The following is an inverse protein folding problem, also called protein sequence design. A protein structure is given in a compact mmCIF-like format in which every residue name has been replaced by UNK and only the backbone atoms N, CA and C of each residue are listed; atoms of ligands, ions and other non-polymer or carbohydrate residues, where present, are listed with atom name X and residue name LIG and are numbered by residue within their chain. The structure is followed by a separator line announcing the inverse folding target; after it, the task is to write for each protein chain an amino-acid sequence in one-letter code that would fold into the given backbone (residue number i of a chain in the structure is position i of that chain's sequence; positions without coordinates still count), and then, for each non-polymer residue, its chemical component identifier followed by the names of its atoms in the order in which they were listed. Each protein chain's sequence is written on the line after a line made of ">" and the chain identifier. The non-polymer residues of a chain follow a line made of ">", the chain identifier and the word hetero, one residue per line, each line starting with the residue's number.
data_IF_813318076367
#
_entry.id   IF_813318076367
#
_cell.length_a   1.000
_cell.length_b   1.000
_cell.length_c   1.000
_cell.angle_alpha   90.00
_cell.angle_beta   90.00
_cell.angle_gamma   90.00
#
_symmetry.space_group_name_H-M   'P 1'
#
loop_
_entity.id
_entity.type
_entity.pdbx_description
1 polymer ?
#
# COMPACT_ATOMS: atom_id res chain seq x y z
N UNK A 1 -27.31 -21.30 -0.56
CA UNK A 1 -26.77 -20.17 -0.65
C UNK A 1 -26.66 -19.64 0.87
N UNK A 2 -25.47 -19.81 1.79
CA UNK A 2 -25.77 -19.30 2.82
C UNK A 2 -25.88 -17.28 2.82
N UNK A 3 -26.90 -17.28 4.01
CA UNK A 3 -27.26 -15.73 3.64
C UNK A 3 -25.64 -14.81 4.56
N UNK A 4 -24.61 -14.82 4.07
CA UNK A 4 -23.56 -13.92 4.96
C UNK A 4 -24.23 -13.01 5.05
N UNK A 5 -24.37 -13.01 6.91
CA UNK A 5 -24.57 -11.83 7.29
C UNK A 5 -23.37 -10.71 7.30
N UNK A 6 -23.03 -9.87 6.39
CA UNK A 6 -21.84 -9.49 5.94
C UNK A 6 -21.27 -8.36 6.89
N UNK A 7 -20.33 -8.70 7.58
CA UNK A 7 -20.14 -7.40 8.75
C UNK A 7 -19.54 -6.55 7.67
N UNK A 8 -18.44 -6.83 6.44
CA UNK A 8 -18.36 -6.19 5.96
C UNK A 8 -19.13 -4.71 5.33
N UNK A 9 -20.04 -4.97 5.47
CA UNK A 9 -21.07 -3.80 4.92
C UNK A 9 -22.07 -3.08 5.79
N UNK A 10 -22.00 -3.82 6.70
CA UNK A 10 -22.92 -3.25 8.21
C UNK A 10 -22.73 -1.57 7.85
N UNK A 11 -21.68 -1.03 7.81
CA UNK A 11 -20.97 0.41 8.64
C UNK A 11 -21.08 1.01 6.98
N UNK A 12 -21.73 0.77 6.25
CA UNK A 12 -21.53 1.53 4.85
C UNK A 12 -22.77 2.00 4.43
N UNK A 13 -22.49 3.09 3.85
CA UNK A 13 -23.63 3.81 2.93
C UNK A 13 -24.06 3.50 1.65
N UNK A 14 -25.37 3.61 0.90
CA UNK A 14 -25.29 2.72 0.00
C UNK A 14 -24.28 2.90 -1.03
N UNK A 15 -23.59 4.27 -1.50
CA UNK A 15 -22.93 5.05 -2.70
C UNK A 15 -21.55 3.80 -2.36
N UNK A 16 -21.19 3.98 -0.85
CA UNK A 16 -20.18 3.28 -0.73
C UNK A 16 -20.04 1.85 -0.84
N UNK A 17 -21.23 1.04 -0.83
CA UNK A 17 -21.52 -0.26 -0.83
C UNK A 17 -21.57 -0.69 -2.30
N UNK A 18 -22.32 -0.07 -3.19
CA UNK A 18 -22.18 0.46 -4.46
C UNK A 18 -20.59 -0.22 -4.68
N UNK A 19 -19.65 0.73 -4.26
CA UNK A 19 -18.16 0.91 -4.95
C UNK A 19 -17.65 -0.05 -4.25
N UNK A 20 -17.99 -0.90 -2.82
CA UNK A 20 -17.31 -2.29 -2.76
C UNK A 20 -17.98 -3.37 -3.23
N UNK A 21 -19.03 -3.61 -3.70
CA UNK A 21 -19.67 -4.59 -4.58
C UNK A 21 -19.11 -4.68 -6.18
N UNK A 22 -18.98 -3.71 -6.72
CA UNK A 22 -17.93 -3.48 -8.08
C UNK A 22 -16.94 -4.78 -7.85
N UNK A 23 -17.02 -5.32 -8.04
CA UNK A 23 -15.55 -6.19 -9.13
C UNK A 23 -14.99 -6.35 -10.13
N UNK A 24 -16.19 -6.16 -11.26
CA UNK A 24 -14.95 -6.37 -12.37
C UNK A 24 -15.64 -4.85 -13.54
N UNK A 25 -14.64 -4.29 -13.89
CA UNK A 25 -14.00 -3.31 -14.70
C UNK A 25 -13.88 -2.03 -14.09
N UNK A 26 -13.72 -0.83 -14.87
CA UNK A 26 -13.21 0.28 -14.33
C UNK A 26 -14.30 0.90 -13.56
N UNK A 27 -13.87 1.60 -12.49
CA UNK A 27 -14.74 2.20 -11.49
C UNK A 27 -14.36 3.84 -10.84
N UNK A 28 -14.76 4.69 -11.44
CA UNK A 28 -14.47 5.77 -10.52
C UNK A 28 -14.96 6.86 -9.11
N UNK A 29 -14.45 7.08 -8.40
CA UNK A 29 -15.29 7.33 -7.31
C UNK A 29 -15.02 8.65 -7.20
N UNK A 30 -15.61 9.73 -7.14
CA UNK A 30 -15.83 10.72 -6.85
C UNK A 30 -16.49 11.58 -5.84
N UNK A 31 -15.42 11.86 -4.39
CA UNK A 31 -15.92 12.28 -3.52
C UNK A 31 -15.25 13.25 -2.64
N UNK A 32 -16.26 14.20 -1.41
CA UNK A 32 -15.09 15.34 -1.31
C UNK A 32 -14.61 14.71 0.19
N UNK A 33 -13.52 15.57 0.51
CA UNK A 33 -13.37 15.47 1.68
C UNK A 33 -13.70 14.71 3.39
N UNK A 34 -13.25 13.64 3.32
CA UNK A 34 -14.51 13.36 4.99
C UNK A 34 -15.58 12.36 4.63
N UNK A 35 -15.61 12.47 3.20
CA UNK A 35 -16.34 11.36 2.96
C UNK A 35 -16.36 9.92 2.50
N UNK A 36 -15.42 8.96 3.49
CA UNK A 36 -15.19 7.68 3.55
C UNK A 36 -14.78 7.21 2.22
N UNK A 37 -13.94 7.55 1.63
CA UNK A 37 -13.19 7.38 0.41
C UNK A 37 -12.61 6.22 1.00
N UNK A 38 -11.57 5.99 1.53
CA UNK A 38 -10.54 5.03 2.09
C UNK A 38 -11.01 4.19 2.95
N UNK A 39 -12.50 4.40 3.99
CA UNK A 39 -13.22 3.46 4.03
C UNK A 39 -13.68 2.42 3.25
N UNK A 40 -14.41 2.78 2.24
CA UNK A 40 -15.12 2.32 0.90
C UNK A 40 -13.84 1.77 0.59
N UNK A 41 -12.35 2.14 0.21
CA UNK A 41 -11.48 0.86 -0.59
C UNK A 41 -11.22 0.14 0.16
N UNK A 42 -10.81 0.25 1.60
CA UNK A 42 -10.59 -0.64 2.78
C UNK A 42 -11.48 -1.83 2.50
N UNK A 43 -12.67 -1.79 2.46
CA UNK A 43 -13.86 -2.14 2.25
C UNK A 43 -14.16 -3.30 1.19
N UNK A 44 -14.12 -2.62 0.48
CA UNK A 44 -13.36 -2.96 -1.10
C UNK A 44 -12.59 -3.92 -0.81
N UNK A 45 -11.40 -3.81 -0.70
CA UNK A 45 -10.02 -4.26 -0.51
C UNK A 45 -10.83 -5.87 0.33
N UNK A 46 -11.37 -5.60 1.73
CA UNK A 46 -11.50 -6.92 2.11
C UNK A 46 -12.89 -7.79 1.61
N UNK A 47 -13.99 -6.82 0.96
CA UNK A 47 -14.54 -7.74 0.35
C UNK A 47 -14.12 -8.61 -0.70
N UNK A 48 -13.02 -8.26 -1.71
CA UNK A 48 -12.50 -8.82 -2.55
C UNK A 48 -12.11 -10.25 -2.21
N UNK A 49 -11.21 -10.17 -1.02
CA UNK A 49 -10.51 -10.90 -0.93
C UNK A 49 -11.51 -12.23 0.21
N UNK A 50 -12.65 -11.93 0.78
CA UNK A 50 -13.78 -12.55 1.51
C UNK A 50 -14.28 -12.98 0.67
N UNK A 51 -15.01 -12.45 0.13
CA UNK A 51 -16.12 -12.43 -0.84
C UNK A 51 -16.36 -12.63 -2.13
N UNK A 52 -14.94 -12.43 -2.43
CA UNK A 52 -14.88 -13.13 -4.64
C UNK A 52 -13.32 -13.86 -3.82
N UNK A 53 -13.24 -14.36 -3.13
CA UNK A 53 -11.97 -15.22 -3.08
C UNK A 53 -10.92 -15.07 -3.98
N UNK A 54 -10.56 -13.45 -4.14
CA UNK A 54 -9.34 -12.84 -5.23
C UNK A 54 -8.15 -12.97 -3.90
N UNK A 55 -6.99 -13.84 -4.51
CA UNK A 55 -5.70 -14.25 -3.60
C UNK A 55 -5.26 -12.54 -3.45
N UNK A 56 -4.25 -12.12 -2.19
CA UNK A 56 -3.95 -10.63 -1.74
C UNK A 56 -3.11 -10.64 -3.00
N UNK A 57 -2.18 -11.98 -3.36
CA UNK A 57 -1.25 -11.73 -4.07
C UNK A 57 -1.36 -10.94 -5.62
N UNK A 58 -3.02 -10.91 -6.34
CA UNK A 58 -3.34 -10.30 -7.10
C UNK A 58 -3.91 -8.74 -7.01
N UNK A 59 -3.91 -8.31 -5.38
CA UNK A 59 -4.49 -6.95 -5.31
C UNK A 59 -3.73 -5.95 -5.38
N UNK A 60 -3.05 -4.82 -5.75
CA UNK A 60 -2.85 -3.70 -5.89
C UNK A 60 -3.38 -2.08 -5.31
N UNK A 61 -2.88 -2.05 -3.91
CA UNK A 61 -2.96 -0.69 -3.61
C UNK A 61 -2.24 0.32 -3.34
N UNK A 62 -2.47 1.40 -3.84
CA UNK A 62 -1.77 2.64 -4.48
C UNK A 62 -1.91 3.59 -3.85
N UNK A 63 -1.16 4.01 -2.39
CA UNK A 63 -1.63 5.65 -2.22
C UNK A 63 -0.37 6.87 -2.09
N UNK A 64 -0.34 7.67 -2.04
CA UNK A 64 0.48 9.25 -2.33
C UNK A 64 1.39 9.10 -1.26
N UNK A 65 0.82 8.72 0.34
CA UNK A 65 1.46 9.05 1.25
C UNK A 65 2.29 7.54 1.43
N UNK A 66 3.00 7.53 2.29
CA UNK A 66 3.42 6.07 3.41
C UNK A 66 2.75 5.57 4.43
N UNK A 67 2.34 7.51 4.84
CA UNK A 67 1.17 7.25 6.12
C UNK A 67 0.03 6.67 5.66
N UNK A 68 -0.36 7.08 4.78
CA UNK A 68 -1.72 6.60 4.17
C UNK A 68 -1.48 5.12 3.87
N UNK A 69 -0.78 4.54 3.31
CA UNK A 69 -0.47 3.32 2.92
C UNK A 69 -0.41 2.46 4.79
N UNK A 70 0.57 3.70 5.22
CA UNK A 70 0.38 1.79 6.70
C UNK A 70 -1.28 2.63 7.43
N UNK A 71 -1.50 2.86 7.54
CA UNK A 71 -3.05 3.89 7.57
C UNK A 71 -4.37 2.96 7.21
N UNK A 72 -3.98 2.68 5.81
CA UNK A 72 -5.17 1.28 5.54
C UNK A 72 -4.33 -0.14 5.39
N UNK A 73 -3.17 -0.20 5.46
CA UNK A 73 -3.04 -1.92 5.89
C UNK A 73 -3.40 -2.20 7.82
N UNK A 74 -3.16 -0.93 8.23
CA UNK A 74 -3.90 -1.46 9.83
C UNK A 74 -5.34 -1.21 9.90
N UNK A 75 -6.29 -0.46 8.97
CA UNK A 75 -7.18 -0.51 8.91
C UNK A 75 -8.39 -1.91 8.41
N UNK A 76 -6.98 -2.12 7.18
CA UNK A 76 -7.50 -3.57 6.08
C UNK A 76 -7.69 -4.71 7.72
N UNK A 77 -6.70 -4.71 8.23
CA UNK A 77 -6.08 -6.06 9.30
C UNK A 77 -7.24 -5.88 10.24
N UNK A 78 -7.49 -4.22 10.81
CA UNK A 78 -8.56 -5.23 11.72
C UNK A 78 -9.82 -5.29 11.61
N UNK A 79 -10.45 -5.22 10.21
CA UNK A 79 -11.46 -5.36 9.73
C UNK A 79 -11.68 -6.74 9.40
N UNK A 80 -10.59 -7.17 8.87
CA UNK A 80 -10.65 -8.52 8.28
C UNK A 80 -10.76 -9.31 9.78
N UNK A 81 -9.84 -8.94 10.73
CA UNK A 81 -9.34 -9.63 12.43
C UNK A 81 -11.35 -9.42 12.81
N UNK A 82 -11.86 -8.32 12.79
CA UNK A 82 -13.32 -8.65 13.19
C UNK A 82 -14.05 -9.66 12.63
N UNK A 83 -14.05 -10.12 10.89
CA UNK A 83 -14.77 -10.92 10.69
C UNK A 83 -14.48 -12.13 10.80
N UNK A 84 -13.36 -12.56 11.15
CA UNK A 84 -12.99 -13.35 11.71
C UNK A 84 -13.24 -13.80 13.18
N UNK A 85 -13.07 -13.14 13.79
CA UNK A 85 -13.39 -13.10 15.28
C UNK A 85 -15.33 -13.28 15.49
N UNK A 86 -16.27 -12.92 14.59
CA UNK A 86 -17.59 -13.33 13.96
C UNK A 86 -17.69 -15.01 13.80
N UNK A 87 -17.02 -14.93 12.50
CA UNK A 87 -16.70 -16.34 12.10
C UNK A 87 -16.21 -17.61 13.10
N UNK A 88 -15.55 -17.34 13.87
CA UNK A 88 -14.60 -17.98 14.52
C UNK A 88 -15.29 -18.54 15.82
N UNK A 89 -15.66 -17.27 16.77
CA UNK A 89 -15.90 -17.16 17.86
C UNK A 89 -17.66 -16.69 18.30
N UNK A 90 -17.92 -16.17 17.46
CA UNK A 90 -19.49 -16.09 16.94
C UNK A 90 -19.50 -14.46 17.74
N UNK A 91 -18.60 -14.21 18.42
CA UNK A 91 -18.71 -13.19 19.50
C UNK A 91 -17.88 -11.89 18.88
N UNK A 92 -18.37 -10.34 18.83
CA UNK A 92 -18.01 -9.24 18.64
C UNK A 92 -16.35 -9.18 18.94
N UNK A 93 -15.58 -8.90 18.06
CA UNK A 93 -14.15 -8.46 18.47
C UNK A 93 -13.65 -7.79 20.00
N UNK A 94 -14.79 -6.99 20.05
CA UNK A 94 -15.11 -6.24 21.68
C UNK A 94 -14.83 -6.59 22.67
N UNK A 95 -15.49 -7.49 23.01
CA UNK A 95 -15.88 -8.65 23.56
C UNK A 95 -14.45 -9.59 24.12
N UNK A 96 -13.75 -10.06 23.02
CA UNK A 96 -12.47 -11.27 22.69
C UNK A 96 -11.32 -10.75 24.31
N UNK A 97 -10.78 -11.30 24.64
CA UNK A 97 -9.75 -11.47 25.14
C UNK A 97 -8.81 -10.47 24.53
N UNK A 98 -7.58 -9.67 25.45
CA UNK A 98 -6.61 -9.48 24.14
C UNK A 98 -5.41 -10.19 23.26
N UNK A 99 -5.47 -11.53 24.02
CA UNK A 99 -4.66 -12.66 23.71
C UNK A 99 -5.00 -13.44 22.56
N UNK A 100 -6.61 -13.22 22.30
CA UNK A 100 -6.88 -13.70 21.13
C UNK A 100 -7.48 -12.53 19.89
N UNK A 101 -7.19 -11.21 20.68
CA UNK A 101 -7.34 -10.48 18.99
C UNK A 101 -6.33 -10.72 18.81
N UNK A 102 -4.86 -10.59 19.23
CA UNK A 102 -3.57 -10.03 19.27
C UNK A 102 -3.38 -11.55 17.99
N UNK A 103 -3.91 -13.29 18.75
CA UNK A 103 -3.56 -13.95 17.88
C UNK A 103 -4.69 -14.02 16.29
N UNK A 104 -5.96 -13.23 16.57
CA UNK A 104 -6.27 -13.08 15.04
C UNK A 104 -5.49 -12.21 14.33
N UNK A 105 -5.09 -11.04 15.00
CA UNK A 105 -4.18 -10.01 14.00
C UNK A 105 -3.32 -10.44 13.50
N UNK A 106 -2.78 -11.83 14.10
CA UNK A 106 -1.18 -12.13 13.57
C UNK A 106 -1.85 -12.83 12.49
N UNK A 107 -2.80 -13.73 12.50
CA UNK A 107 -3.69 -14.68 11.85
C UNK A 107 -3.48 -13.98 10.21
N UNK A 108 -4.78 -13.05 10.55
CA UNK A 108 -5.15 -12.18 9.35
C UNK A 108 -3.60 -11.85 8.60
N UNK A 109 -3.13 -11.14 9.43
CA UNK A 109 -1.44 -10.84 8.83
C UNK A 109 -0.95 -11.42 8.28
N UNK A 110 -0.61 -12.52 8.46
CA UNK A 110 0.07 -13.81 7.91
C UNK A 110 -0.47 -14.45 6.62
N UNK A 111 -2.19 -14.62 6.63
CA UNK A 111 -2.81 -15.70 5.42
C UNK A 111 -3.12 -14.53 4.98
N UNK A 112 -3.35 -13.46 5.09
CA UNK A 112 -3.96 -12.14 4.30
C UNK A 112 -3.40 -10.95 3.63
N UNK A 113 -2.73 -10.73 4.55
CA UNK A 113 -1.64 -8.88 4.19
C UNK A 113 -0.19 -9.13 3.69
N UNK A 114 -0.24 -10.39 4.24
CA UNK A 114 1.72 -10.74 3.71
C UNK A 114 1.89 -10.42 2.42
N UNK A 115 1.36 -10.73 1.42
CA UNK A 115 1.09 -11.01 0.41
C UNK A 115 0.42 -9.54 -0.75
N UNK A 116 0.15 -8.72 0.17
CA UNK A 116 -0.83 -8.00 -0.39
C UNK A 116 -0.15 -6.75 -0.91
N UNK A 117 -0.18 -6.71 -1.94
CA UNK A 117 0.84 -5.19 -2.45
C UNK A 117 -0.05 -3.66 -2.04
N UNK A 118 0.12 -3.21 -1.02
CA UNK A 118 0.00 -1.84 -0.53
C UNK A 118 1.29 -0.79 0.02
N UNK A 119 1.11 -0.01 -0.76
CA UNK A 119 2.41 1.12 -0.55
C UNK A 119 1.89 2.64 -1.68
N UNK A 120 2.89 3.36 -1.67
CA UNK A 120 2.98 4.36 -2.62
C UNK A 120 3.83 3.70 -3.80
N UNK A 121 3.75 4.68 -4.69
CA UNK A 121 4.18 4.50 -6.58
C UNK A 121 5.72 3.95 -6.37
N UNK A 122 6.03 4.66 -5.58
CA UNK A 122 7.71 4.56 -5.37
C UNK A 122 8.33 3.42 -4.73
N UNK A 123 7.21 3.03 -3.89
CA UNK A 123 7.78 1.84 -2.60
C UNK A 123 7.09 0.51 -3.40
N UNK A 124 5.98 1.01 -4.43
CA UNK A 124 5.87 -0.74 -5.43
C UNK A 124 6.41 -0.60 -6.35
N UNK A 125 6.91 0.52 -7.15
CA UNK A 125 8.00 0.18 -8.63
C UNK A 125 9.47 0.17 -7.60
N UNK A 126 9.83 0.13 -6.89
CA UNK A 126 10.80 -0.07 -5.88
C UNK A 126 10.99 -1.57 -6.14
N UNK A 127 9.84 -2.18 -4.92
CA UNK A 127 10.01 -3.28 -5.04
C UNK A 127 9.55 -4.42 -6.50
N UNK A 128 8.74 -3.88 -7.40
CA UNK A 128 8.91 -4.40 -8.92
C UNK A 128 10.17 -4.88 -9.77
N UNK A 129 10.57 -3.59 -9.56
CA UNK A 129 12.09 -3.25 -10.40
C UNK A 129 12.90 -4.29 -9.40
N UNK A 130 13.02 -4.74 -8.45
CA UNK A 130 14.09 -5.28 -7.76
C UNK A 130 13.30 -7.24 -8.15
N UNK A 131 12.80 -7.17 -8.62
CA UNK A 131 12.37 -8.53 -9.04
C UNK A 131 13.04 -8.95 -10.42
N UNK A 132 12.85 -7.43 -11.35
CA UNK A 132 12.99 -7.66 -13.15
C UNK A 132 14.33 -7.24 -13.70
N UNK A 133 15.05 -6.17 -12.44
CA UNK A 133 15.63 -5.68 -13.29
C UNK A 133 17.04 -5.99 -13.48
N UNK A 134 17.38 -7.55 -13.09
CA UNK A 134 18.43 -8.35 -13.58
C UNK A 134 18.22 -8.68 -15.26
N UNK A 135 17.02 -8.58 -15.62
CA UNK A 135 16.79 -8.81 -16.80
C UNK A 135 16.56 -7.73 -17.73
N UNK A 136 16.46 -6.75 -17.32
CA UNK A 136 17.17 -5.40 -18.51
C UNK A 136 18.67 -5.13 -18.08
N UNK A 137 18.85 -4.71 -19.45
CA UNK A 137 20.17 -4.49 -19.96
C UNK A 137 20.41 -3.34 -20.60
N UNK A 138 20.54 -2.02 -20.10
CA UNK A 138 21.00 -0.82 -20.85
C UNK A 138 21.84 -0.59 -22.17
N UNK A 139 21.60 0.49 -23.04
CA UNK A 139 22.17 0.37 -24.11
C UNK A 139 23.34 0.55 -24.17
N UNK A 140 24.15 0.85 -23.23
CA UNK A 140 25.86 0.15 -23.06
C UNK A 140 25.91 -0.86 -22.87
N UNK A 141 25.11 -2.05 -22.76
CA UNK A 141 25.31 -3.16 -21.89
C UNK A 141 25.84 -3.46 -20.56
N UNK A 142 25.50 -2.52 -20.08
CA UNK A 142 25.29 -2.79 -18.27
C UNK A 142 24.25 -3.56 -17.86
N UNK A 143 24.52 -4.33 -16.86
CA UNK A 143 23.51 -5.15 -16.30
C UNK A 143 23.62 -4.70 -15.10
N UNK A 144 21.91 -4.10 -14.65
CA UNK A 144 21.39 -4.16 -13.55
C UNK A 144 21.60 -4.88 -12.22
N UNK A 145 21.93 -5.03 -10.85
CA UNK A 145 21.65 -5.62 -9.97
C UNK A 145 20.48 -5.25 -9.01
N UNK A 146 19.96 -6.64 -8.01
CA UNK A 146 19.14 -6.17 -7.55
C UNK A 146 18.95 -4.78 -5.99
N UNK A 147 20.62 -4.55 -5.87
CA UNK A 147 21.17 -3.60 -5.01
C UNK A 147 21.36 -2.06 -5.61
N UNK A 148 20.56 -1.97 -6.46
CA UNK A 148 20.58 -0.24 -6.85
C UNK A 148 20.10 0.40 -5.75
N UNK A 149 20.21 1.75 -5.85
CA UNK A 149 19.94 3.02 -4.68
C UNK A 149 18.92 3.64 -5.41
N UNK A 150 17.91 4.29 -4.95
CA UNK A 150 17.03 5.05 -5.45
C UNK A 150 17.49 6.05 -4.90
N UNK A 151 18.14 7.30 -5.34
CA UNK A 151 18.23 8.83 -5.25
C UNK A 151 17.30 9.77 -5.24
N UNK A 152 17.59 10.31 -3.92
CA UNK A 152 16.60 11.70 -3.52
C UNK A 152 16.97 12.73 -4.43
N UNK A 153 16.33 14.28 -4.58
CA UNK A 153 17.36 15.16 -5.05
C UNK A 153 18.56 15.44 -4.19
N UNK A 154 18.77 15.43 -3.14
CA UNK A 154 19.74 15.63 -2.14
C UNK A 154 20.81 14.96 -2.83
N UNK A 155 20.83 13.72 -2.98
CA UNK A 155 21.74 12.78 -3.93
C UNK A 155 22.14 13.02 -4.76
N UNK A 156 21.78 13.15 -5.66
CA UNK A 156 20.76 13.46 -6.76
C UNK A 156 22.26 14.90 -7.40
N UNK A 157 21.97 16.02 -6.61
CA UNK A 157 22.48 17.17 -6.33
C UNK A 157 24.42 16.78 -5.72
N UNK A 158 24.20 16.13 -4.79
CA UNK A 158 25.45 15.51 -4.30
C UNK A 158 26.27 14.80 -5.26
N UNK A 159 26.21 13.89 -5.96
CA UNK A 159 26.49 13.04 -7.34
C UNK A 159 26.73 14.65 -8.65
N UNK A 160 26.13 14.99 -8.69
CA UNK A 160 26.15 16.47 -9.41
C UNK A 160 27.49 17.40 -9.19
N UNK A 161 27.29 17.71 -7.95
CA UNK A 161 28.63 18.48 -7.64
C UNK A 161 29.86 17.42 -7.24
N UNK A 162 29.52 16.63 -6.88
CA UNK A 162 31.26 16.03 -7.12
C UNK A 162 31.50 15.32 -8.34
N UNK A 163 31.16 15.04 -9.59
CA UNK A 163 31.30 14.64 -10.95
C UNK A 163 31.75 16.29 -10.83
N UNK A 164 31.07 17.51 -11.37
CA UNK A 164 31.45 18.47 -11.36
C UNK A 164 33.34 18.81 -10.68
N UNK A 165 33.23 18.54 -9.41
CA UNK A 165 34.75 19.13 -8.81
C UNK A 165 35.26 18.41 -9.28
N UNK A 166 35.34 16.51 -9.76
CA UNK A 166 36.46 15.63 -10.47
C UNK A 166 36.75 15.66 -11.63
N UNK A 167 35.91 16.06 -12.39
CA UNK A 167 36.00 15.97 -13.99
C UNK A 167 36.21 17.49 -14.77
N UNK A 168 35.60 18.91 -14.14
CA UNK A 168 35.68 19.73 -14.50
C UNK A 168 36.82 20.96 -14.18
N UNK A 169 37.41 19.97 -13.02
CA UNK A 169 38.03 21.22 -11.78
C UNK A 169 37.87 22.65 -11.25
N UNK A 170 36.09 22.80 -11.65
CA UNK A 170 35.35 23.88 -11.45
C UNK A 170 35.28 23.90 -9.95
N UNK A 171 35.79 25.44 -9.15
CA UNK A 171 35.57 25.37 -8.29
C UNK A 171 33.88 25.96 -8.40
N UNK A 172 33.05 25.50 -7.66
CA UNK A 172 31.74 25.60 -7.97
C UNK A 172 32.07 26.69 -6.51
N UNK A 173 31.73 27.97 -7.04
CA UNK A 173 30.78 29.05 -5.88
C UNK A 173 29.67 29.13 -5.29
N UNK A 174 29.36 28.54 -4.19
CA UNK A 174 28.07 28.43 -3.14
C UNK A 174 28.47 29.72 -3.49
N UNK A 175 27.27 30.55 -3.59
CA UNK A 175 26.55 31.60 -3.59
C UNK A 175 26.11 31.76 -2.19
N UNK A 176 27.06 31.96 -1.13
CA UNK A 176 26.98 32.78 0.37
C UNK A 176 27.01 34.27 0.16
N UNK A 177 26.19 34.59 -0.84
CA UNK A 177 25.83 35.92 -0.88
C UNK A 177 25.04 36.47 -1.45
N UNK A 178 24.09 36.54 -0.29
CA UNK A 178 22.91 37.49 -0.33
C UNK A 178 21.99 37.02 1.05
N UNK A 179 23.12 38.14 1.48
CA UNK A 179 22.35 38.51 3.33
C UNK A 179 23.99 40.08 3.51
N UNK A 180 23.47 40.94 2.63
CA UNK A 180 23.21 42.00 3.23
C UNK A 180 22.44 43.57 3.27
#
# INVERSE_FOLDING_TARGET
>A
MPQTNNFLFKSLNNEQLQAVKHVYGPLLVVAGAGSGKTKALTHRIANLIENNSIDPHNILAVTFTNKAAKEMKARLEVLLAQELALNQFGQPWTTLKEIDQNQLRTNVHQEKLQDLWIGTFHSLFSRLLRYDIEKYTDPEGLKWTRQFSIYDETDSQTLVKEIISQDMNCLLYTSDAADE
#
